data_IF_529258043110
#
_entry.id   IF_529258043110
#
_cell.length_a   1.000
_cell.length_b   1.000
_cell.length_c   1.000
_cell.angle_alpha   90.00
_cell.angle_beta   90.00
_cell.angle_gamma   90.00
#
_symmetry.space_group_name_H-M   'P 1'
#
loop_
_entity.id
_entity.type
_entity.pdbx_description
1 polymer ?
#
# COMPACT_ATOMS: atom_id res chain seq x y z
N UNK A 1 26.15 -16.75 -11.01
CA UNK A 1 25.81 -15.30 -10.78
C UNK A 1 24.29 -15.23 -10.97
N UNK A 2 23.21 -16.05 -10.29
CA UNK A 2 21.80 -16.61 -10.86
C UNK A 2 21.17 -16.06 -9.79
N UNK A 3 21.28 -15.27 -8.58
CA UNK A 3 20.68 -15.24 -7.96
C UNK A 3 19.11 -14.48 -7.51
N UNK A 4 19.07 -13.29 -8.73
CA UNK A 4 17.91 -12.39 -8.60
C UNK A 4 16.98 -12.69 -8.86
N UNK A 5 16.46 -14.18 -10.05
CA UNK A 5 15.58 -14.42 -11.05
C UNK A 5 14.56 -15.30 -10.10
N UNK A 6 15.09 -16.09 -9.30
CA UNK A 6 14.25 -17.26 -8.17
C UNK A 6 13.20 -16.15 -7.04
N UNK A 7 13.89 -15.13 -6.91
CA UNK A 7 13.15 -14.66 -5.04
C UNK A 7 11.94 -14.05 -6.05
N UNK A 8 12.22 -14.05 -7.69
CA UNK A 8 10.68 -12.92 -7.88
C UNK A 8 9.62 -14.48 -8.39
N UNK A 9 9.71 -15.15 -8.91
CA UNK A 9 9.06 -16.55 -8.96
C UNK A 9 8.49 -17.16 -7.67
N UNK A 10 8.90 -16.94 -6.01
CA UNK A 10 8.33 -16.87 -5.23
C UNK A 10 7.44 -16.07 -4.94
N UNK A 11 7.12 -14.95 -5.66
CA UNK A 11 6.31 -14.14 -5.43
C UNK A 11 4.54 -14.51 -6.00
N UNK A 12 4.90 -15.41 -6.99
CA UNK A 12 3.82 -15.92 -7.14
C UNK A 12 3.03 -17.05 -5.96
N UNK A 13 3.88 -17.69 -5.44
CA UNK A 13 3.55 -18.49 -4.54
C UNK A 13 2.53 -17.54 -3.19
N UNK A 14 1.48 -18.01 -2.98
CA UNK A 14 0.00 -18.32 -2.56
C UNK A 14 0.27 -18.97 -1.09
N UNK A 15 1.51 -19.39 -1.12
CA UNK A 15 1.80 -19.94 -0.01
C UNK A 15 2.46 -19.26 1.40
N UNK A 16 2.96 -17.75 1.09
CA UNK A 16 3.47 -16.81 2.29
C UNK A 16 1.84 -16.10 2.70
N UNK A 17 1.55 -16.08 1.73
CA UNK A 17 -0.68 -15.20 1.97
C UNK A 17 -0.97 -16.11 3.08
N UNK A 18 -0.82 -17.81 2.64
CA UNK A 18 -1.80 -18.97 3.46
C UNK A 18 -1.18 -19.60 4.67
N UNK A 19 -0.14 -19.27 4.89
CA UNK A 19 1.09 -20.12 6.11
C UNK A 19 0.09 -19.60 7.52
N UNK A 20 -0.26 -20.56 7.98
CA UNK A 20 -1.02 -20.84 9.00
C UNK A 20 0.45 -21.16 10.35
N UNK A 21 0.08 -20.93 11.64
CA UNK A 21 1.32 -20.61 12.60
C UNK A 21 1.30 -22.21 12.75
N UNK A 22 0.67 -23.24 12.46
CA UNK A 22 1.13 -25.34 12.71
C UNK A 22 1.89 -25.20 11.40
N UNK A 23 2.54 -24.43 10.04
CA UNK A 23 3.10 -24.52 8.66
C UNK A 23 4.03 -25.56 9.39
N UNK A 24 4.48 -26.56 8.84
CA UNK A 24 6.19 -27.34 9.17
C UNK A 24 7.22 -26.17 8.81
N UNK A 25 6.92 -25.78 7.34
CA UNK A 25 8.43 -25.18 7.05
C UNK A 25 8.71 -23.87 7.65
N UNK A 26 7.49 -23.02 8.20
CA UNK A 26 7.17 -22.28 8.97
C UNK A 26 8.19 -22.30 10.38
N UNK A 27 7.29 -22.96 10.79
CA UNK A 27 7.72 -23.72 12.44
C UNK A 27 9.96 -23.69 12.53
N UNK A 28 10.18 -24.46 11.21
CA UNK A 28 11.39 -24.90 11.01
C UNK A 28 12.13 -23.52 10.87
N UNK A 29 11.33 -22.84 9.90
CA UNK A 29 12.67 -21.70 9.82
C UNK A 29 12.23 -20.61 10.96
N UNK A 30 11.40 -20.85 12.28
CA UNK A 30 11.77 -20.20 13.20
C UNK A 30 12.58 -20.69 14.41
N UNK A 31 12.64 -22.39 14.33
CA UNK A 31 13.66 -22.94 14.99
C UNK A 31 15.06 -22.43 14.66
N UNK A 32 14.89 -22.60 13.19
CA UNK A 32 16.46 -22.48 12.50
C UNK A 32 16.94 -20.57 13.19
N UNK A 33 16.01 -20.11 13.67
CA UNK A 33 16.36 -18.67 13.86
C UNK A 33 16.07 -17.22 12.67
N UNK A 34 15.99 -18.04 11.51
CA UNK A 34 15.52 -17.40 10.71
C UNK A 34 15.07 -15.79 10.70
N UNK A 35 15.56 -15.05 9.73
CA UNK A 35 14.18 -13.97 10.16
C UNK A 35 12.95 -14.17 8.86
N UNK A 36 12.18 -13.77 9.61
CA UNK A 36 10.60 -14.30 8.66
C UNK A 36 10.13 -13.10 8.26
N UNK A 37 9.66 -12.74 7.24
CA UNK A 37 8.58 -11.50 6.64
C UNK A 37 7.51 -11.58 6.03
N UNK A 38 6.66 -10.92 6.96
CA UNK A 38 4.89 -10.94 5.77
C UNK A 38 5.26 -10.45 4.24
N UNK A 39 4.74 -10.63 3.32
CA UNK A 39 4.99 -9.67 1.95
C UNK A 39 5.27 -8.65 2.28
N UNK A 40 4.05 -7.61 3.09
CA UNK A 40 4.49 -6.11 3.22
C UNK A 40 5.47 -5.91 3.88
N UNK A 41 6.07 -6.49 4.72
CA UNK A 41 7.18 -6.48 5.47
C UNK A 41 8.49 -6.42 4.42
N UNK A 42 8.43 -7.31 3.58
CA UNK A 42 9.47 -7.44 2.55
C UNK A 42 9.85 -6.44 1.85
N UNK A 43 8.24 -5.96 1.65
CA UNK A 43 8.11 -4.77 0.35
C UNK A 43 8.64 -3.35 1.07
N UNK A 44 8.46 -3.21 2.20
CA UNK A 44 9.23 -2.07 3.17
C UNK A 44 10.44 -2.37 3.43
N UNK A 45 11.08 -3.88 3.56
CA UNK A 45 12.44 -3.79 3.77
C UNK A 45 13.34 -3.42 2.80
N UNK A 46 12.95 -3.81 1.36
CA UNK A 46 13.94 -3.25 0.24
C UNK A 46 13.47 -2.03 -0.57
N UNK A 47 12.15 -1.67 0.45
CA UNK A 47 12.20 0.12 0.23
C UNK A 47 12.15 1.37 1.09
N UNK A 48 13.03 0.37 2.18
CA UNK A 48 13.17 1.98 3.38
C UNK A 48 14.11 2.84 2.65
N UNK A 49 14.95 2.33 2.03
CA UNK A 49 15.83 4.06 1.50
C UNK A 49 15.04 4.71 0.53
N UNK A 50 14.49 4.22 -0.21
CA UNK A 50 13.36 5.16 -0.89
C UNK A 50 12.24 5.51 -0.43
N UNK A 51 11.34 6.49 -1.66
CA UNK A 51 10.61 7.60 -1.23
C UNK A 51 9.37 6.50 -1.38
N UNK A 52 8.46 6.43 -0.55
CA UNK A 52 7.35 5.20 -0.37
C UNK A 52 6.35 6.07 -0.97
N UNK A 53 5.71 5.57 -1.98
CA UNK A 53 3.96 6.47 -2.15
C UNK A 53 3.25 5.15 -2.00
N UNK A 54 2.27 5.04 -1.61
CA UNK A 54 1.12 4.96 -0.63
C UNK A 54 -0.34 4.93 -1.08
N UNK A 55 -0.98 4.02 -1.93
CA UNK A 55 -2.49 4.70 -2.23
C UNK A 55 -2.99 3.80 -1.59
N UNK A 56 -4.01 4.32 -0.63
CA UNK A 56 -4.98 3.77 -0.14
C UNK A 56 -6.38 4.02 -0.45
N UNK A 57 -7.24 3.61 0.27
CA UNK A 57 -8.37 3.95 0.36
C UNK A 57 -9.60 2.79 0.06
N UNK A 58 -10.85 2.80 0.19
CA UNK A 58 -11.74 0.89 0.36
C UNK A 58 -11.95 1.36 -1.56
N UNK A 59 -12.12 2.33 -2.53
CA UNK A 59 -12.07 1.94 -3.51
C UNK A 59 -11.10 3.26 -4.13
N UNK A 60 -10.69 2.48 -5.70
CA UNK A 60 -10.22 3.14 -6.41
C UNK A 60 -8.32 3.08 -6.90
N UNK A 61 -8.23 2.43 -5.01
CA UNK A 61 -6.27 2.40 -5.09
C UNK A 61 -5.99 1.75 -6.49
N UNK A 62 -6.38 0.55 -7.00
CA UNK A 62 -5.62 0.04 -8.50
C UNK A 62 -5.55 0.93 -9.51
N UNK A 63 -6.91 1.48 -9.77
CA UNK A 63 -6.32 2.42 -10.54
C UNK A 63 -5.79 3.96 -10.61
N UNK A 64 -5.95 4.80 -9.34
CA UNK A 64 -5.14 5.61 -9.38
C UNK A 64 -3.76 5.34 -9.22
N UNK A 65 -3.00 4.30 -8.58
CA UNK A 65 -1.85 3.53 -8.83
C UNK A 65 -1.51 3.35 -10.23
N UNK A 66 -1.98 2.53 -10.94
CA UNK A 66 -1.98 2.73 -12.68
C UNK A 66 -2.36 4.06 -13.33
N UNK A 67 -2.63 4.96 -12.83
CA UNK A 67 -2.59 6.41 -13.83
C UNK A 67 -0.99 6.47 -12.97
N UNK A 68 -0.98 6.56 -12.20
CA UNK A 68 0.35 7.09 -11.51
C UNK A 68 1.84 6.41 -12.07
N UNK A 69 1.70 5.75 -12.37
CA UNK A 69 2.53 4.47 -13.11
C UNK A 69 2.52 4.66 -14.96
N UNK A 70 0.98 5.23 -15.70
CA UNK A 70 1.08 5.27 -16.52
C UNK A 70 2.28 6.76 -16.87
N UNK A 71 1.58 7.65 -16.16
CA UNK A 71 2.12 8.83 -16.30
C UNK A 71 3.73 9.19 -16.32
N UNK A 72 3.63 8.39 -14.85
CA UNK A 72 5.28 8.07 -14.74
C UNK A 72 6.40 7.48 -15.77
N UNK A 73 5.84 6.35 -16.79
CA UNK A 73 6.11 5.53 -17.42
C UNK A 73 6.18 6.71 -18.79
N UNK A 74 4.79 7.15 -19.38
CA UNK A 74 4.83 8.45 -20.08
C UNK A 74 6.06 9.61 -20.19
N UNK A 75 6.77 10.02 -18.94
CA UNK A 75 7.18 10.85 -19.00
C UNK A 75 8.83 10.26 -18.55
N UNK A 76 9.19 9.03 -18.53
CA UNK A 76 10.64 7.93 -19.49
C UNK A 76 10.65 8.11 -17.59
N UNK A 77 10.09 8.33 -16.46
CA UNK A 77 10.61 8.06 -14.84
C UNK A 77 10.42 6.49 -14.53
N UNK A 78 11.90 6.46 -14.03
CA UNK A 78 11.72 5.07 -13.65
C UNK A 78 11.19 4.94 -11.49
N UNK A 79 10.65 3.79 -11.90
CA UNK A 79 9.85 3.61 -10.50
C UNK A 79 9.50 2.06 -10.54
N UNK A 80 10.36 1.65 -9.14
CA UNK A 80 9.48 0.22 -8.41
C UNK A 80 8.03 0.64 -8.19
N UNK A 81 7.22 -0.01 -8.16
CA UNK A 81 6.01 -0.99 -8.10
C UNK A 81 5.42 -2.34 -6.98
N UNK A 82 4.18 -1.86 -6.96
CA UNK A 82 3.41 -3.21 -6.47
C UNK A 82 1.86 -2.61 -6.57
N UNK A 83 1.29 -3.61 -7.49
CA UNK A 83 -0.07 -3.53 -7.71
C UNK A 83 -1.15 -4.81 -7.45
N UNK A 84 -2.34 -4.33 -6.67
CA UNK A 84 -3.49 -5.67 -6.74
C UNK A 84 -3.49 -6.38 -7.56
N UNK A 85 -3.44 -6.19 -8.96
CA UNK A 85 -3.84 -6.28 -9.97
C UNK A 85 -2.96 -6.50 -11.37
N UNK A 86 -2.67 -7.44 -12.50
CA UNK A 86 -1.88 -7.23 -13.78
C UNK A 86 -2.42 -5.99 -14.69
N UNK A 87 -1.91 -5.19 -14.65
CA UNK A 87 -2.12 -3.82 -15.37
C UNK A 87 -1.92 -3.80 -16.84
N UNK A 88 -2.57 -4.00 -18.11
CA UNK A 88 -2.36 -3.73 -19.23
C UNK A 88 -1.16 -2.33 -19.57
N UNK A 89 -0.02 -3.24 -20.41
CA UNK A 89 1.17 -2.72 -20.76
C UNK A 89 2.50 -2.60 -19.72
N UNK A 90 1.87 -3.49 -18.20
CA UNK A 90 2.85 -4.08 -17.66
C UNK A 90 2.55 -5.35 -17.15
N UNK A 91 4.67 -6.12 -17.41
CA UNK A 91 4.65 -7.86 -17.48
C UNK A 91 4.50 -8.06 -16.34
N UNK A 92 4.72 -7.56 -15.49
CA UNK A 92 4.52 -8.05 -13.53
C UNK A 92 3.96 -6.79 -13.06
N UNK A 93 3.35 -7.64 -11.40
CA UNK A 93 2.28 -6.95 -10.81
C UNK A 93 3.49 -6.02 -9.54
N UNK A 94 5.03 -6.48 -9.58
CA UNK A 94 6.05 -6.15 -8.35
C UNK A 94 7.09 -5.94 -9.23
N UNK A 95 7.58 -4.97 -9.05
CA UNK A 95 9.02 -4.54 -9.54
C UNK A 95 9.56 -4.06 -8.65
N UNK A 96 11.12 -4.50 -8.36
CA UNK A 96 11.97 -3.95 -7.40
C UNK A 96 13.03 -3.89 -8.03
N UNK A 97 13.45 -3.00 -7.68
CA UNK A 97 15.16 -2.39 -8.09
C UNK A 97 16.06 -1.95 -7.07
N UNK A 98 17.44 -1.91 -7.21
CA UNK A 98 18.45 -1.48 -6.86
C UNK A 98 18.26 0.21 -6.92
N UNK A 99 18.27 0.88 -8.08
CA UNK A 99 18.85 2.02 -8.45
C UNK A 99 17.44 3.07 -8.59
N UNK A 100 16.01 2.81 -8.53
CA UNK A 100 15.43 3.62 -8.78
C UNK A 100 14.58 4.18 -7.14
N UNK A 101 14.82 5.59 -7.20
CA UNK A 101 14.62 6.49 -5.80
C UNK A 101 13.50 6.61 -5.21
N UNK A 102 12.04 6.10 -6.20
CA UNK A 102 10.52 5.57 -5.88
C UNK A 102 10.26 4.66 -6.02
N UNK A 103 9.21 4.29 -5.07
CA UNK A 103 8.69 2.65 -5.38
C UNK A 103 6.93 3.51 -4.70
N UNK A 104 5.62 3.19 -5.80
CA UNK A 104 4.32 2.77 -6.01
C UNK A 104 4.08 1.90 -5.48
N UNK A 105 3.50 2.02 -3.96
CA UNK A 105 2.65 1.24 -3.61
C UNK A 105 1.02 0.85 -3.07
N UNK A 106 0.15 -0.29 -3.84
CA UNK A 106 -1.10 -0.31 -3.56
C UNK A 106 -1.33 -0.48 -2.12
N UNK A 107 -1.83 0.58 -1.26
CA UNK A 107 -1.87 0.28 0.03
C UNK A 107 -3.58 -0.08 0.44
N UNK A 108 -3.55 -1.57 0.75
CA UNK A 108 -4.67 -2.67 0.97
C UNK A 108 -4.53 -2.57 2.27
N UNK A 109 -6.17 -2.28 2.84
CA UNK A 109 -5.91 -2.63 4.23
C UNK A 109 -6.28 -3.89 4.30
N UNK A 110 -6.51 -4.84 4.13
CA UNK A 110 -6.69 -5.88 4.38
C UNK A 110 -5.42 -6.72 5.26
N UNK A 111 -5.60 -7.93 6.13
CA UNK A 111 -4.91 -8.45 6.90
C UNK A 111 -3.85 -8.70 5.89
N UNK A 112 -2.02 -8.56 6.64
CA UNK A 112 -1.03 -8.93 5.83
C UNK A 112 -0.39 -10.55 5.89
N UNK A 113 -1.06 -11.15 6.76
CA UNK A 113 -0.97 -12.77 6.66
C UNK A 113 -2.02 -13.19 7.56
N UNK A 114 -2.26 -14.58 7.91
CA UNK A 114 -2.93 -15.51 8.76
C UNK A 114 -2.25 -15.52 10.08
N UNK A 115 -0.48 -15.08 10.40
CA UNK A 115 -0.15 -14.41 11.73
C UNK A 115 0.52 -13.50 11.77
N UNK A 116 0.06 -12.65 10.91
CA UNK A 116 0.12 -11.00 11.09
C UNK A 116 -0.98 -10.41 10.94
N UNK A 117 -2.12 -10.20 11.92
CA UNK A 117 -3.31 -9.33 11.48
C UNK A 117 -3.15 -7.99 10.98
N UNK A 118 -2.03 -7.21 11.18
CA UNK A 118 -1.55 -6.00 11.21
C UNK A 118 -2.64 -5.88 9.38
N UNK A 119 -3.14 -4.62 8.84
CA UNK A 119 -3.35 -4.24 7.67
C UNK A 119 -1.91 -3.99 7.26
N UNK A 120 -2.35 -4.19 5.65
CA UNK A 120 -0.80 -4.61 5.05
C UNK A 120 -0.21 -2.85 5.14
N UNK A 121 -1.08 -1.80 4.37
CA UNK A 121 -0.58 -0.42 4.50
C UNK A 121 -0.12 0.25 5.78
N UNK A 122 0.06 -0.29 6.95
CA UNK A 122 0.69 -0.06 8.30
C UNK A 122 1.61 -0.33 7.82
N UNK A 123 2.44 -1.40 7.07
CA UNK A 123 3.67 -1.85 7.36
C UNK A 123 4.46 -0.72 6.44
N UNK A 124 3.81 0.03 5.55
CA UNK A 124 4.42 0.76 4.63
C UNK A 124 5.24 1.92 4.53
N UNK A 125 5.24 2.93 5.56
CA UNK A 125 5.26 3.59 6.28
C UNK A 125 5.31 4.49 5.40
N UNK A 126 4.34 5.35 4.96
CA UNK A 126 4.52 6.41 3.71
C UNK A 126 5.84 7.62 3.77
N UNK A 127 6.44 8.04 3.09
CA UNK A 127 7.00 9.32 2.61
C UNK A 127 5.90 9.99 1.89
N UNK A 128 5.32 9.77 1.42
CA UNK A 128 3.72 10.48 0.37
C UNK A 128 2.67 9.41 0.59
N UNK A 129 1.60 9.36 1.20
CA UNK A 129 0.19 8.72 1.17
C UNK A 129 -0.61 9.64 0.40
N UNK A 130 -1.80 8.98 -0.50
CA UNK A 130 -3.07 9.24 -0.67
C UNK A 130 -4.08 8.22 -0.31
N UNK A 131 -5.46 8.74 0.16
CA UNK A 131 -6.61 8.38 0.49
C UNK A 131 -7.67 8.82 -0.45
N UNK A 132 -8.49 7.67 -1.27
CA UNK A 132 -9.25 7.80 -1.97
C UNK A 132 -10.69 7.95 -1.10
N UNK A 133 -11.10 7.82 -0.29
CA UNK A 133 -12.25 7.59 0.88
C UNK A 133 -12.03 6.24 2.03
N UNK A 134 -12.96 6.35 2.52
CA UNK A 134 -13.26 5.48 3.80
C UNK A 134 -14.86 5.08 3.80
N UNK A 135 -14.98 3.78 2.71
CA UNK A 135 -16.26 3.24 2.68
C UNK A 135 -16.37 2.04 3.55
N UNK A 136 -17.37 1.57 4.34
CA UNK A 136 -16.70 0.46 5.25
C UNK A 136 -16.84 -1.16 4.44
N UNK A 137 -15.88 -1.61 4.22
CA UNK A 137 -15.91 -2.87 3.79
C UNK A 137 -14.24 -4.09 4.29
N UNK A 138 -14.76 -5.06 4.26
CA UNK A 138 -14.01 -6.35 4.68
C UNK A 138 -14.97 -6.78 6.04
N UNK A 139 -16.00 -7.07 6.23
CA UNK A 139 -17.21 -7.03 7.20
C UNK A 139 -16.52 -8.20 8.47
N UNK A 140 -15.70 -9.31 7.50
CA UNK A 140 -15.39 -10.22 8.29
C UNK A 140 -14.05 -10.15 9.02
N UNK A 141 -13.51 -8.99 9.09
CA UNK A 141 -12.16 -8.68 9.50
C UNK A 141 -12.15 -7.46 10.24
N UNK A 142 -13.14 -6.62 10.37
CA UNK A 142 -13.36 -5.05 10.32
C UNK A 142 -15.10 -5.28 10.96
N UNK A 143 -15.94 -5.90 12.36
CA UNK A 143 -17.03 -6.32 12.60
C UNK A 143 -17.85 -4.68 12.64
N UNK A 144 -17.29 -3.56 13.03
CA UNK A 144 -17.96 -2.47 12.87
C UNK A 144 -17.45 -1.43 12.10
N UNK A 145 -17.78 -0.01 12.17
CA UNK A 145 -17.31 0.63 10.89
C UNK A 145 -16.22 1.68 12.10
N UNK A 146 -16.61 1.85 13.51
CA UNK A 146 -15.51 2.63 13.96
C UNK A 146 -13.80 1.81 13.93
N UNK A 147 -14.01 0.53 13.89
CA UNK A 147 -12.77 -0.86 13.75
C UNK A 147 -11.83 -0.66 12.34
N UNK A 148 -12.60 -0.44 11.73
CA UNK A 148 -12.12 0.06 9.78
C UNK A 148 -11.92 1.42 10.10
N UNK A 149 -12.80 2.52 10.59
CA UNK A 149 -12.18 3.98 10.80
C UNK A 149 -10.63 3.67 11.26
N UNK A 150 -10.69 3.24 12.49
CA UNK A 150 -9.25 2.96 13.20
C UNK A 150 -8.38 2.83 12.30
N UNK A 151 -8.45 1.91 11.23
CA UNK A 151 -7.37 1.45 10.93
C UNK A 151 -6.74 2.27 10.01
N UNK A 152 -7.29 3.36 9.15
CA UNK A 152 -7.06 4.81 8.34
C UNK A 152 -6.30 5.78 9.48
N UNK A 153 -6.91 5.91 10.40
CA UNK A 153 -5.76 6.43 11.69
C UNK A 153 -4.47 5.95 12.02
N UNK A 154 -4.29 4.98 12.24
CA UNK A 154 -3.30 4.29 12.29
C UNK A 154 -1.97 4.31 10.65
N UNK A 155 -3.22 4.31 10.06
CA UNK A 155 -1.66 4.80 8.71
C UNK A 155 -1.52 6.01 8.52
N UNK A 156 -2.41 7.16 8.71
CA UNK A 156 -2.77 8.32 8.80
C UNK A 156 -0.97 8.33 9.90
N UNK A 157 -1.10 8.05 11.07
CA UNK A 157 -0.09 8.10 12.10
C UNK A 157 1.19 7.68 11.68
N UNK A 158 1.13 6.31 10.63
CA UNK A 158 2.44 5.67 10.08
C UNK A 158 2.74 6.36 9.15
N UNK A 159 2.51 7.52 8.33
CA UNK A 159 3.58 8.65 7.28
C UNK A 159 4.70 8.70 8.48
N UNK A 160 5.80 8.80 7.38
CA UNK A 160 6.90 9.81 8.39
C UNK A 160 6.90 10.96 8.48
N UNK A 161 7.52 11.40 9.69
CA UNK A 161 7.84 13.25 10.00
C UNK A 161 8.26 13.70 8.47
N UNK A 162 7.45 14.44 8.36
CA UNK A 162 7.90 15.69 7.21
C UNK A 162 7.22 14.90 5.68
N UNK A 163 6.50 13.84 5.99
CA UNK A 163 5.96 13.55 4.78
C UNK A 163 4.47 13.96 4.27
N UNK A 164 3.80 13.88 3.45
CA UNK A 164 2.51 13.47 2.89
C UNK A 164 1.63 13.34 3.29
N UNK A 165 0.19 13.69 2.72
CA UNK A 165 -0.96 13.13 2.65
C UNK A 165 -1.97 13.76 1.39
N UNK A 166 -2.40 13.26 0.35
CA UNK A 166 -3.11 14.03 -0.22
C UNK A 166 -4.56 12.83 0.06
N UNK A 167 -5.68 13.78 -0.03
CA UNK A 167 -6.83 12.97 0.31
C UNK A 167 -8.34 13.41 -0.28
N UNK A 168 -9.00 12.61 0.07
CA UNK A 168 -10.55 13.10 -0.49
C UNK A 168 -11.51 13.71 0.58
N UNK A 169 -11.25 15.42 0.48
CA UNK A 169 -12.27 16.46 1.56
C UNK A 169 -13.78 16.18 1.26
N UNK A 170 -14.21 15.26 0.20
CA UNK A 170 -15.67 15.00 0.17
C UNK A 170 -15.69 14.21 0.72
N UNK A 171 -15.29 12.93 1.47
CA UNK A 171 -15.68 12.46 1.90
C UNK A 171 -14.75 13.18 3.62
N UNK A 172 -16.31 12.91 4.41
CA UNK A 172 -16.46 13.62 5.62
C UNK A 172 -15.64 13.39 6.51
N UNK A 173 -15.64 11.55 6.56
CA UNK A 173 -14.87 10.56 7.61
C UNK A 173 -13.34 10.47 7.39
N UNK A 174 -12.78 10.88 6.08
CA UNK A 174 -11.49 10.81 5.87
C UNK A 174 -10.98 12.32 6.47
N UNK A 175 -11.67 13.20 5.78
CA UNK A 175 -11.00 14.44 6.30
C UNK A 175 -10.98 14.29 7.79
N UNK A 176 -12.21 14.21 8.82
CA UNK A 176 -12.01 13.76 10.28
C UNK A 176 -11.11 13.53 10.80
N UNK A 177 -10.10 11.86 10.11
CA UNK A 177 -9.50 11.22 10.13
C UNK A 177 -8.03 12.08 10.18
N UNK A 178 -7.88 12.77 9.39
CA UNK A 178 -6.76 13.16 8.47
C UNK A 178 -6.33 14.62 9.37
N UNK A 179 -7.46 15.13 9.15
CA UNK A 179 -7.46 16.69 9.87
C UNK A 179 -7.17 16.31 11.74
N UNK A 180 -8.08 15.50 12.26
CA UNK A 180 -7.47 15.03 13.50
C UNK A 180 -5.81 14.45 13.99
N UNK A 181 -5.46 13.74 13.06
CA UNK A 181 -4.13 13.66 13.11
C UNK A 181 -3.13 14.63 14.18
N UNK A 182 -2.07 14.17 14.86
CA UNK A 182 -1.42 15.39 15.49
C UNK A 182 0.02 14.89 14.54
N UNK A 183 0.11 14.02 13.94
CA UNK A 183 1.57 13.67 13.11
C UNK A 183 2.08 14.78 11.85
N UNK A 184 3.44 15.07 12.41
CA UNK A 184 3.61 16.89 11.59
C UNK A 184 3.79 16.29 10.24
N UNK A 185 3.39 16.05 9.57
CA UNK A 185 2.78 16.10 7.90
C UNK A 185 2.05 17.23 7.47
N UNK A 186 2.33 17.16 5.90
CA UNK A 186 1.46 17.98 5.31
C UNK A 186 0.34 17.68 4.85
N UNK A 187 -0.81 17.90 5.35
CA UNK A 187 -1.92 17.50 4.82
C UNK A 187 -2.61 18.30 3.25
N UNK A 188 -2.87 17.48 2.23
CA UNK A 188 -3.19 18.39 1.19
C UNK A 188 -4.56 17.84 0.83
N UNK A 189 -5.66 18.78 0.75
CA UNK A 189 -6.85 17.88 1.01
C UNK A 189 -7.08 18.14 -0.99
N UNK A 190 -8.04 17.19 -1.89
CA UNK A 190 -8.51 17.53 -3.02
C UNK A 190 -9.99 16.82 -3.54
N UNK A 191 -10.64 17.78 -3.67
CA UNK A 191 -12.35 17.70 -4.43
C UNK A 191 -12.10 17.34 -5.99
N UNK A 192 -13.71 17.06 -6.22
CA UNK A 192 -14.09 17.01 -7.95
C UNK A 192 -13.97 18.54 -8.21
N UNK A 193 -13.36 18.96 -9.43
CA UNK A 193 -13.13 19.86 -9.65
C UNK A 193 -14.28 20.53 -9.74
N UNK A 194 -15.11 21.72 -9.77
CA UNK A 194 -16.29 22.50 -10.56
C UNK A 194 -16.10 22.19 -12.19
N UNK A 195 -17.26 21.55 -12.90
CA UNK A 195 -17.02 21.53 -14.23
C UNK A 195 -18.40 22.10 -14.93
N UNK A 196 -18.46 22.62 -15.93
CA UNK A 196 -20.11 22.79 -16.92
C UNK A 196 -19.37 21.85 -18.06
N UNK A 197 -20.85 20.81 -17.95
CA UNK A 197 -20.92 20.47 -19.40
C UNK A 197 -21.51 21.33 -20.11
N UNK A 198 -20.75 21.70 -21.57
CA UNK A 198 -21.79 23.04 -22.28
C UNK A 198 -22.33 21.37 -23.36
N UNK A 199 -23.16 21.38 -24.08
CA UNK A 199 -23.88 20.61 -25.13
C UNK A 199 -23.43 21.23 -26.28
N UNK A 200 -22.61 20.48 -26.94
CA UNK A 200 -22.32 20.33 -27.96
C UNK A 200 -23.46 20.47 -29.20
#
# INVERSE_FOLDING_TARGET
DTAPTEIYTLSHTTLFRSAKADNPELLKAQELGLKIYSYPEFLYEQSKDKTRVVIGGSHGKTTITAMILHVMHYHDVAVDFMVGAQLEGFDVMVKLTDDNDFIVLEGDEYLSSPIDRRPKFHLYKPNIALLSGIAWDHINVFPTFDNYVEQFRIFVDSIVKGGSINYNEEDAVLKQVVEASENPIRKLPYQTPEYSVESG
#
